data_IF_013653091536
#
_entry.id   IF_013653091536
#
_cell.length_a   1.000
_cell.length_b   1.000
_cell.length_c   1.000
_cell.angle_alpha   90.00
_cell.angle_beta   90.00
_cell.angle_gamma   90.00
#
_symmetry.space_group_name_H-M   'P 1'
#
loop_
_entity.id
_entity.type
_entity.pdbx_description
1 polymer ?
#
# COMPACT_ATOMS: atom_id res chain seq x y z
N UNK A 1 -7.87 -26.03 -27.60
CA UNK A 1 -9.04 -25.74 -27.48
C UNK A 1 -9.16 -24.87 -26.34
N UNK A 2 -8.30 -24.79 -25.14
CA UNK A 2 -8.12 -24.32 -23.65
C UNK A 2 -7.59 -22.74 -24.40
N UNK A 3 -6.33 -22.90 -24.89
CA UNK A 3 -5.35 -21.61 -25.12
C UNK A 3 -6.73 -20.70 -26.35
N UNK A 4 -7.28 -21.33 -27.15
CA UNK A 4 -8.25 -20.72 -27.86
C UNK A 4 -8.94 -20.01 -27.34
N UNK A 5 -9.90 -20.44 -26.35
CA UNK A 5 -10.71 -20.30 -25.47
C UNK A 5 -10.12 -19.10 -24.29
N UNK A 6 -8.90 -19.38 -23.80
CA UNK A 6 -8.61 -17.78 -23.51
C UNK A 6 -7.80 -16.47 -23.47
N UNK A 7 -7.70 -16.97 -25.30
CA UNK A 7 -7.72 -15.78 -26.39
C UNK A 7 -8.79 -15.29 -26.96
N UNK A 8 -9.53 -15.86 -26.75
CA UNK A 8 -10.99 -15.32 -27.08
C UNK A 8 -11.30 -14.50 -25.52
N UNK A 9 -11.39 -14.77 -24.46
CA UNK A 9 -12.14 -14.37 -23.63
C UNK A 9 -10.55 -12.81 -23.53
N UNK A 10 -9.88 -13.02 -23.65
CA UNK A 10 -8.54 -11.67 -23.59
C UNK A 10 -8.90 -10.64 -24.89
N UNK A 11 -9.50 -11.44 -25.41
CA UNK A 11 -9.80 -9.83 -26.96
C UNK A 11 -10.83 -9.10 -26.29
N UNK A 12 -11.93 -10.14 -25.57
CA UNK A 12 -13.03 -9.54 -25.05
C UNK A 12 -12.90 -8.70 -24.15
N UNK A 13 -12.35 -8.90 -23.40
CA UNK A 13 -11.56 -7.94 -21.75
C UNK A 13 -11.44 -7.11 -22.40
N UNK A 14 -10.31 -6.52 -23.21
CA UNK A 14 -9.18 -5.75 -24.37
C UNK A 14 -10.69 -4.81 -24.71
N UNK A 15 -11.43 -5.03 -25.49
CA UNK A 15 -12.11 -4.61 -26.13
C UNK A 15 -13.58 -3.97 -24.86
N UNK A 16 -13.60 -4.24 -24.01
CA UNK A 16 -14.34 -3.86 -22.85
C UNK A 16 -13.35 -2.98 -22.22
N UNK A 17 -12.49 -3.03 -22.22
CA UNK A 17 -11.51 -1.98 -21.11
C UNK A 17 -11.44 -0.45 -22.11
N UNK A 18 -11.31 -0.92 -24.06
CA UNK A 18 -11.11 0.13 -24.91
C UNK A 18 -12.19 0.82 -24.66
N UNK A 19 -13.23 0.67 -24.45
CA UNK A 19 -14.46 1.62 -24.22
C UNK A 19 -14.57 2.15 -23.09
N UNK A 20 -14.59 1.48 -21.84
CA UNK A 20 -14.91 1.47 -20.65
C UNK A 20 -13.80 2.58 -19.60
N UNK A 21 -12.42 2.32 -20.00
CA UNK A 21 -11.17 2.89 -20.01
C UNK A 21 -10.93 4.44 -19.52
N UNK A 22 -11.45 5.07 -21.23
CA UNK A 22 -11.55 6.07 -21.45
C UNK A 22 -12.36 6.86 -20.19
N UNK A 23 -13.53 6.35 -20.13
CA UNK A 23 -14.70 6.95 -19.25
C UNK A 23 -14.16 7.11 -17.54
N UNK A 24 -14.37 6.09 -17.14
CA UNK A 24 -12.91 5.76 -15.85
C UNK A 24 -12.20 6.73 -15.66
N UNK A 25 -10.73 6.83 -16.63
CA UNK A 25 -9.80 7.45 -16.81
C UNK A 25 -10.30 8.99 -16.95
N UNK A 26 -11.25 9.90 -17.49
CA UNK A 26 -11.84 10.97 -17.56
C UNK A 26 -12.05 11.33 -16.03
N UNK A 27 -13.35 10.97 -16.35
CA UNK A 27 -13.61 10.95 -14.69
C UNK A 27 -12.58 11.33 -13.39
N UNK A 28 -11.27 10.31 -13.56
CA UNK A 28 -10.29 10.70 -12.26
C UNK A 28 -9.78 11.42 -12.65
N UNK A 29 -9.22 12.32 -14.06
CA UNK A 29 -8.77 13.38 -14.35
C UNK A 29 -9.73 14.66 -13.77
N UNK A 30 -11.07 14.44 -14.40
CA UNK A 30 -11.90 16.11 -14.46
C UNK A 30 -12.38 16.08 -12.66
N UNK A 31 -12.18 14.69 -11.94
CA UNK A 31 -12.17 14.57 -10.65
C UNK A 31 -11.27 15.39 -9.65
N UNK A 32 -9.87 15.21 -10.52
CA UNK A 32 -8.53 15.28 -9.85
C UNK A 32 -8.20 16.79 -9.94
N UNK A 33 -8.59 17.48 -11.18
CA UNK A 33 -8.51 19.01 -11.61
C UNK A 33 -9.45 19.57 -11.21
N UNK A 34 -10.88 19.09 -10.10
CA UNK A 34 -11.92 19.89 -9.79
C UNK A 34 -11.19 19.77 -8.23
N UNK A 35 -10.16 19.39 -7.60
CA UNK A 35 -10.02 19.53 -6.05
C UNK A 35 -8.34 20.39 -6.31
N UNK A 36 -7.89 20.26 -7.46
CA UNK A 36 -6.57 21.36 -7.45
C UNK A 36 -6.86 22.75 -6.81
N UNK A 37 -8.07 23.05 -7.18
CA UNK A 37 -8.23 24.80 -6.99
C UNK A 37 -8.67 25.07 -5.24
N UNK A 38 -8.51 23.91 -4.35
CA UNK A 38 -8.76 23.52 -3.05
C UNK A 38 -8.14 24.24 -2.33
N UNK A 39 -6.77 23.63 -2.92
CA UNK A 39 -5.31 23.95 -2.03
C UNK A 39 -5.13 23.11 -1.17
N UNK A 40 -4.71 23.40 0.50
CA UNK A 40 -4.44 22.09 1.17
C UNK A 40 -5.97 20.72 1.55
N UNK A 41 -7.08 21.41 1.13
CA UNK A 41 -8.23 20.56 1.54
C UNK A 41 -8.01 19.27 -0.17
N UNK A 42 -7.51 20.15 -0.80
CA UNK A 42 -7.49 19.31 -1.87
C UNK A 42 -6.37 17.80 -1.91
N UNK A 43 -5.41 18.65 -1.41
CA UNK A 43 -3.81 17.79 -1.17
C UNK A 43 -4.35 16.47 -0.53
N UNK A 44 -5.46 17.07 0.79
CA UNK A 44 -6.40 15.51 2.11
C UNK A 44 -7.34 14.97 0.73
N UNK A 45 -7.81 15.21 0.30
CA UNK A 45 -9.07 14.85 -0.17
C UNK A 45 -8.13 13.74 -1.86
N UNK A 46 -7.36 14.19 -2.37
CA UNK A 46 -6.46 13.43 -3.33
C UNK A 46 -5.88 12.32 -2.42
N UNK A 47 -4.92 12.71 -1.02
CA UNK A 47 -4.45 11.40 -0.81
C UNK A 47 -5.78 10.40 0.21
N UNK A 48 -6.40 11.02 0.63
CA UNK A 48 -7.26 9.58 1.14
C UNK A 48 -7.84 8.94 -0.19
N UNK A 49 -8.56 9.25 -1.77
CA UNK A 49 -8.70 8.98 -2.86
C UNK A 49 -7.82 8.14 -3.40
N UNK A 50 -6.89 8.38 -3.15
CA UNK A 50 -5.57 7.39 -3.37
C UNK A 50 -5.31 6.24 -2.93
N UNK A 51 -5.18 6.67 -1.30
CA UNK A 51 -5.09 5.01 -0.48
C UNK A 51 -6.51 4.51 -0.76
N UNK A 52 -7.93 5.11 -1.16
CA UNK A 52 -9.39 4.22 -1.34
C UNK A 52 -9.36 3.43 -2.41
N UNK A 53 -8.56 3.87 -3.92
CA UNK A 53 -8.36 3.24 -4.77
C UNK A 53 -7.17 2.24 -5.20
N UNK A 54 -6.28 2.03 -3.86
CA UNK A 54 -5.25 1.01 -3.98
C UNK A 54 -5.92 -0.53 -3.96
N UNK A 55 -6.96 -1.07 -3.54
CA UNK A 55 -7.37 -2.16 -3.78
C UNK A 55 -8.43 -2.41 -4.97
N UNK A 56 -8.34 -1.41 -6.08
CA UNK A 56 -9.02 -1.23 -7.31
C UNK A 56 -7.54 -1.42 -8.44
N UNK A 57 -6.52 -0.99 -7.82
CA UNK A 57 -5.82 -0.60 -8.85
C UNK A 57 -5.62 0.97 -9.56
N UNK A 58 -6.81 1.71 -9.18
CA UNK A 58 -6.80 2.97 -9.97
C UNK A 58 -6.21 4.25 -9.30
N UNK A 59 -5.71 3.86 -8.10
CA UNK A 59 -4.89 4.86 -7.32
C UNK A 59 -3.57 5.59 -8.60
N UNK A 60 -3.19 4.73 -9.36
CA UNK A 60 -2.01 4.76 -10.24
C UNK A 60 -2.88 6.31 -11.65
N UNK A 61 -4.05 6.18 -11.46
CA UNK A 61 -4.60 7.27 -12.48
C UNK A 61 -5.17 8.53 -11.74
N UNK A 62 -5.03 8.84 -10.81
CA UNK A 62 -4.87 9.93 -9.65
C UNK A 62 -3.49 10.43 -9.69
N UNK A 63 -2.67 9.51 -9.44
CA UNK A 63 -1.15 9.71 -9.34
C UNK A 63 -0.88 10.60 -10.59
N UNK A 64 -1.39 9.91 -11.95
CA UNK A 64 -0.88 10.71 -13.38
C UNK A 64 -1.33 11.71 -13.06
N UNK A 65 -2.42 12.39 -13.10
CA UNK A 65 -3.14 13.78 -12.41
C UNK A 65 -2.01 14.86 -11.75
N UNK A 66 -1.58 14.19 -10.24
CA UNK A 66 -0.83 15.14 -9.79
C UNK A 66 0.84 15.03 -9.66
N UNK A 67 1.42 13.57 -9.67
CA UNK A 67 3.03 13.44 -10.24
C UNK A 67 3.19 13.71 -11.26
N UNK A 68 2.17 13.36 -12.30
CA UNK A 68 2.76 13.34 -13.19
C UNK A 68 2.22 14.99 -14.91
N UNK A 69 1.75 14.49 -15.77
CA UNK A 69 2.04 15.63 -16.56
C UNK A 69 0.39 15.62 -17.15
N UNK A 70 -0.52 14.80 -16.45
CA UNK A 70 -2.05 14.77 -17.08
C UNK A 70 -2.62 15.96 -17.07
N UNK A 71 -2.47 16.65 -15.87
CA UNK A 71 -3.08 17.64 -15.88
C UNK A 71 -2.17 19.34 -15.74
N UNK A 72 -0.96 18.99 -16.44
CA UNK A 72 -0.10 20.21 -16.09
C UNK A 72 0.33 20.23 -14.85
N UNK A 73 0.07 19.25 -13.70
CA UNK A 73 0.86 19.72 -12.13
C UNK A 73 2.36 19.70 -12.25
N UNK A 74 2.21 18.21 -12.41
CA UNK A 74 3.55 17.68 -13.15
C UNK A 74 4.61 17.43 -11.11
N UNK A 75 4.24 17.64 -10.36
CA UNK A 75 4.60 17.76 -8.91
C UNK A 75 5.65 16.91 -8.42
N UNK A 76 5.81 16.03 -9.23
CA UNK A 76 7.43 14.98 -8.87
C UNK A 76 8.78 15.91 -10.33
N UNK A 77 8.09 16.24 -10.69
CA UNK A 77 9.03 16.68 -12.22
C UNK A 77 9.53 18.09 -11.70
N UNK A 78 8.47 19.23 -11.10
CA UNK A 78 8.74 20.53 -11.07
C UNK A 78 9.63 20.28 -9.54
N UNK A 79 9.34 19.49 -8.28
CA UNK A 79 9.71 19.34 -7.21
C UNK A 79 11.63 19.06 -7.26
N UNK A 80 12.15 18.15 -8.56
CA UNK A 80 13.52 17.69 -8.14
C UNK A 80 13.96 19.00 -9.49
N UNK A 81 13.12 19.84 -9.85
CA UNK A 81 13.46 20.65 -10.95
C UNK A 81 14.05 19.96 -12.71
N UNK A 82 13.68 19.00 -12.54
CA UNK A 82 13.45 18.64 -14.21
C UNK A 82 12.70 18.95 -15.08
N UNK A 83 11.66 19.96 -14.29
CA UNK A 83 10.77 20.38 -15.27
C UNK A 83 10.64 21.31 -14.59
N UNK A 84 10.33 22.74 -14.99
CA UNK A 84 10.09 24.24 -15.13
C UNK A 84 8.79 24.29 -14.35
N UNK A 85 8.42 25.59 -13.71
CA UNK A 85 7.46 25.93 -13.38
C UNK A 85 7.09 25.50 -11.90
N UNK A 86 8.13 25.32 -11.25
CA UNK A 86 8.10 24.74 -9.78
C UNK A 86 7.67 26.07 -8.96
N UNK A 87 7.21 26.11 -8.20
CA UNK A 87 6.80 27.14 -6.82
C UNK A 87 7.57 27.04 -5.66
N UNK A 88 7.86 27.71 -4.99
CA UNK A 88 8.38 27.18 -3.19
C UNK A 88 7.33 27.37 -2.48
N UNK A 89 6.94 26.83 -1.56
CA UNK A 89 5.74 26.63 -0.86
C UNK A 89 5.05 26.04 -1.66
N UNK A 90 4.83 25.99 -2.47
CA UNK A 90 3.28 25.11 -3.41
C UNK A 90 3.90 23.38 -4.15
N UNK A 91 5.01 23.61 -4.74
CA UNK A 91 5.61 22.47 -5.33
C UNK A 91 6.02 21.23 -4.11
N UNK A 92 5.57 20.44 -4.28
CA UNK A 92 5.86 18.84 -3.46
C UNK A 92 4.77 18.61 -2.40
N UNK A 93 3.22 19.29 -2.51
CA UNK A 93 1.96 19.39 -1.59
C UNK A 93 1.56 17.85 -1.62
N UNK A 94 1.69 17.50 -3.08
CA UNK A 94 1.12 16.71 -3.03
C UNK A 94 1.74 15.09 -2.68
N UNK A 95 2.71 14.92 -2.52
CA UNK A 95 3.97 14.10 -2.44
C UNK A 95 4.07 14.29 -0.42
N UNK A 96 4.37 15.34 0.37
CA UNK A 96 4.98 15.80 1.47
C UNK A 96 4.14 14.63 2.35
N UNK A 97 2.64 14.74 2.28
CA UNK A 97 1.90 14.17 3.41
C UNK A 97 1.66 12.65 3.56
N UNK A 98 2.79 11.99 2.32
CA UNK A 98 2.52 10.53 2.32
C UNK A 98 4.10 10.33 3.76
N UNK A 99 4.96 11.09 3.95
CA UNK A 99 5.62 10.80 4.23
C UNK A 99 5.72 10.35 6.05
N UNK A 100 4.64 11.27 7.04
CA UNK A 100 4.23 10.93 8.36
C UNK A 100 3.70 9.79 8.27
N UNK A 101 3.14 9.05 7.14
CA UNK A 101 2.26 7.63 7.11
C UNK A 101 3.18 6.92 6.89
N UNK A 102 3.76 6.62 6.10
CA UNK A 102 4.87 5.80 5.31
C UNK A 102 6.02 5.26 6.20
N UNK A 103 6.53 6.42 6.57
CA UNK A 103 7.53 6.15 7.51
C UNK A 103 7.57 5.56 9.23
N UNK A 104 6.30 6.78 9.81
CA UNK A 104 5.79 6.36 11.12
C UNK A 104 4.20 5.67 11.24
N UNK A 105 3.39 6.11 10.41
CA UNK A 105 1.97 5.50 10.50
C UNK A 105 1.53 4.28 10.53
N UNK A 106 1.91 3.87 9.43
CA UNK A 106 1.95 2.36 8.63
C UNK A 106 3.33 1.45 9.78
N UNK A 107 4.44 1.71 10.38
CA UNK A 107 5.10 0.97 11.21
C UNK A 107 4.58 1.09 12.72
N UNK A 108 3.63 1.93 12.67
CA UNK A 108 3.34 1.92 13.84
C UNK A 108 1.88 1.20 14.31
N UNK A 109 1.03 0.89 13.02
CA UNK A 109 0.15 0.40 12.87
C UNK A 109 0.67 -1.28 12.57
N UNK A 110 1.40 -1.46 12.38
CA UNK A 110 2.27 -2.73 12.59
C UNK A 110 2.68 -3.28 13.86
N UNK A 111 2.80 -2.17 14.38
CA UNK A 111 2.97 -2.27 15.97
C UNK A 111 1.91 -2.96 16.85
N UNK A 112 0.71 -1.91 16.51
CA UNK A 112 -0.32 -1.94 17.20
C UNK A 112 -1.07 -3.19 17.00
N UNK A 113 -0.86 -3.97 15.42
CA UNK A 113 -1.65 -5.10 15.00
C UNK A 113 -0.93 -5.81 15.98
N UNK A 114 0.59 -6.73 15.95
CA UNK A 114 1.55 -7.28 16.63
C UNK A 114 1.08 -7.19 18.22
N UNK A 115 0.95 -6.02 18.60
CA UNK A 115 0.20 -5.72 20.25
C UNK A 115 -0.89 -6.74 20.31
N UNK A 116 -1.72 -6.48 19.62
CA UNK A 116 -3.38 -7.48 19.65
C UNK A 116 -2.96 -8.42 18.82
N UNK A 117 -2.68 -9.45 18.19
CA UNK A 117 -2.10 -10.31 18.03
C UNK A 117 -2.91 -11.40 19.21
N UNK A 118 -2.93 -12.77 19.08
CA UNK A 118 -3.07 -13.83 19.94
C UNK A 118 -1.79 -14.32 20.51
N UNK A 119 -1.79 -14.58 21.33
CA UNK A 119 0.07 -14.80 21.91
C UNK A 119 0.39 -16.16 20.99
N UNK A 120 -0.15 -17.44 20.58
CA UNK A 120 0.08 -18.00 19.51
C UNK A 120 1.27 -18.08 18.63
N UNK A 121 0.31 -16.91 18.02
CA UNK A 121 0.15 -16.21 16.84
C UNK A 121 1.62 -15.08 16.44
N UNK A 122 1.80 -14.72 17.86
CA UNK A 122 2.77 -13.84 17.67
C UNK A 122 4.14 -13.86 17.14
N UNK A 123 4.73 -14.91 17.32
CA UNK A 123 6.44 -15.25 16.56
C UNK A 123 5.98 -15.38 15.38
N UNK A 124 5.14 -15.73 14.84
CA UNK A 124 4.62 -15.91 13.32
C UNK A 124 4.05 -14.25 12.43
N UNK A 125 3.69 -13.72 12.92
CA UNK A 125 3.41 -12.70 12.55
C UNK A 125 4.23 -11.43 12.34
N UNK A 126 4.51 -11.59 13.74
CA UNK A 126 6.50 -10.61 14.37
C UNK A 126 7.02 -10.41 12.93
N UNK A 127 7.50 -11.58 12.46
CA UNK A 127 8.58 -11.09 11.51
C UNK A 127 7.79 -10.37 10.20
N UNK A 128 6.38 -11.14 9.70
CA UNK A 128 6.33 -10.44 8.53
C UNK A 128 5.64 -8.80 8.84
N UNK A 129 5.43 -8.41 9.86
CA UNK A 129 4.76 -7.03 10.21
C UNK A 129 5.88 -6.10 10.31
N UNK A 130 7.16 -7.08 10.60
CA UNK A 130 8.37 -6.00 11.02
C UNK A 130 9.32 -5.47 9.47
N UNK A 131 9.26 -6.92 9.07
CA UNK A 131 9.47 -6.44 7.46
C UNK A 131 9.37 -5.79 6.57
N UNK A 132 7.28 -6.05 6.66
CA UNK A 132 6.66 -5.29 6.00
C UNK A 132 6.59 -3.51 6.40
N UNK A 133 6.84 -3.26 7.73
CA UNK A 133 7.20 -1.91 8.55
C UNK A 133 8.13 -1.41 7.98
N UNK A 134 9.48 -2.26 8.15
CA UNK A 134 11.18 -1.51 7.91
C UNK A 134 10.54 -1.47 6.18
N UNK A 135 10.00 -2.06 5.37
CA UNK A 135 9.95 -1.80 3.89
C UNK A 135 9.53 -0.52 3.54
N UNK A 136 8.30 -0.22 4.68
CA UNK A 136 7.53 0.98 4.84
C UNK A 136 8.09 2.25 4.88
N UNK A 137 8.83 2.13 5.95
CA UNK A 137 9.94 3.11 6.37
C UNK A 137 11.13 3.16 5.49
N UNK A 138 11.97 2.76 5.22
CA UNK A 138 13.04 3.10 4.45
C UNK A 138 12.59 3.27 2.89
N UNK A 139 11.60 2.51 2.43
CA UNK A 139 11.36 2.52 0.52
C UNK A 139 10.32 3.02 0.65
N UNK A 140 9.28 3.14 1.43
CA UNK A 140 7.87 3.72 1.31
C UNK A 140 6.68 2.69 0.66
N UNK A 141 7.18 1.44 0.40
CA UNK A 141 6.50 0.08 -0.24
C UNK A 141 5.78 0.02 1.02
N UNK A 142 4.21 0.33 0.44
CA UNK A 142 3.48 0.23 1.66
C UNK A 142 2.39 -1.17 1.48
N UNK A 143 2.22 -1.93 0.55
CA UNK A 143 1.62 -2.58 0.09
C UNK A 143 1.37 -3.80 0.92
N UNK A 144 3.06 -4.51 1.23
CA UNK A 144 2.95 -5.66 1.92
C UNK A 144 2.18 -5.48 3.40
N UNK A 145 2.24 -4.26 4.01
CA UNK A 145 1.69 -3.93 5.15
C UNK A 145 0.01 -3.75 4.85
N UNK A 146 0.08 -3.03 3.79
CA UNK A 146 -1.66 -2.89 3.69
C UNK A 146 -2.29 -3.73 3.25
N UNK A 147 -1.76 -4.79 2.04
CA UNK A 147 -2.57 -5.88 1.90
C UNK A 147 -2.86 -6.79 3.21
N UNK A 148 -1.88 -6.96 3.95
CA UNK A 148 -2.14 -8.02 4.93
C UNK A 148 -3.09 -7.76 6.45
N UNK A 149 -4.11 -6.21 6.15
CA UNK A 149 -5.43 -6.05 6.83
C UNK A 149 -6.35 -5.36 6.11
N UNK A 150 -5.94 -4.61 4.91
CA UNK A 150 -7.44 -4.24 3.67
C UNK A 150 -8.22 -5.35 3.36
N UNK A 151 -8.43 -6.78 3.14
CA UNK A 151 -9.25 -7.17 2.50
C UNK A 151 -9.67 -8.09 4.21
N UNK A 152 -8.79 -8.49 5.80
CA UNK A 152 -9.44 -8.89 6.69
C UNK A 152 -10.23 -7.90 7.39
N UNK A 153 -9.54 -6.47 7.48
CA UNK A 153 -10.59 -5.50 8.01
C UNK A 153 -10.65 -4.29 7.25
N UNK A 154 -11.34 -4.55 6.23
CA UNK A 154 -11.95 -3.09 5.05
C UNK A 154 -12.16 -1.70 6.20
N UNK A 155 -12.92 -1.82 6.79
CA UNK A 155 -13.57 -0.89 8.09
C UNK A 155 -11.90 -0.21 8.76
N UNK A 156 -10.78 -1.07 9.05
CA UNK A 156 -9.34 -0.48 9.44
C UNK A 156 -8.73 0.42 8.36
N UNK A 157 -9.36 -0.27 6.72
CA UNK A 157 -8.36 0.22 5.86
C UNK A 157 -9.18 1.72 5.19
N UNK A 158 -9.85 2.07 5.55
CA UNK A 158 -10.86 3.14 5.76
C UNK A 158 -10.32 4.18 6.92
N UNK A 159 -10.01 3.56 7.68
CA UNK A 159 -9.68 4.67 9.02
C UNK A 159 -8.22 5.36 8.49
N UNK A 160 -7.85 3.51 8.06
CA UNK A 160 -5.67 4.39 7.05
C UNK A 160 -5.96 5.46 5.88
N UNK A 161 -7.19 5.10 5.12
CA UNK A 161 -7.38 6.06 4.03
C UNK A 161 -7.70 7.83 4.74
N UNK A 162 -8.51 7.41 5.59
CA UNK A 162 -8.51 8.93 6.29
C UNK A 162 -7.34 9.57 6.83
N UNK A 163 -6.76 8.62 7.57
CA UNK A 163 -5.80 9.19 8.51
C UNK A 163 -4.27 9.62 7.40
N UNK A 164 -4.57 9.15 6.14
CA UNK A 164 -3.34 9.36 5.24
C UNK A 164 -4.39 11.05 4.27
N UNK A 165 -5.28 11.22 4.19
CA UNK A 165 -5.82 12.30 3.48
C UNK A 165 -5.81 13.36 4.83
N UNK A 166 -6.30 13.55 6.35
CA UNK A 166 -5.62 14.45 7.33
C UNK A 166 -3.90 14.50 7.49
N UNK A 167 -3.27 13.50 7.09
CA UNK A 167 -1.52 13.78 7.00
C UNK A 167 -1.45 14.88 5.94
N UNK A 168 -1.94 14.65 4.78
CA UNK A 168 -1.71 15.28 3.82
C UNK A 168 -2.71 16.67 2.94
N UNK A 169 -3.25 16.57 4.35
CA UNK A 169 -4.03 18.25 4.39
C UNK A 169 -3.22 19.07 4.78
N UNK A 170 -2.97 18.37 6.40
CA UNK A 170 -2.09 18.90 7.38
C UNK A 170 -0.71 19.44 6.55
N UNK A 171 0.45 18.46 5.94
CA UNK A 171 1.56 18.57 5.80
C UNK A 171 1.59 19.68 4.70
N UNK A 172 0.21 19.72 3.63
CA UNK A 172 -0.06 20.74 2.57
C UNK A 172 0.10 22.42 2.88
N UNK A 173 -0.74 22.33 4.20
CA UNK A 173 -1.35 23.96 4.91
C UNK A 173 0.25 24.19 5.78
N UNK A 174 1.19 23.52 6.18
CA UNK A 174 2.35 23.74 6.81
C UNK A 174 3.55 23.96 5.85
N UNK A 175 4.36 24.85 6.40
CA UNK A 175 5.51 25.26 5.57
C UNK A 175 6.61 24.18 5.44
N UNK A 176 5.98 22.79 5.21
CA UNK A 176 6.82 21.70 4.97
C UNK A 176 6.86 21.29 3.14
N UNK A 177 7.89 21.17 2.96
CA UNK A 177 7.91 20.65 1.48
C UNK A 177 9.01 19.37 1.23
N UNK A 178 8.58 18.16 0.99
CA UNK A 178 9.59 16.76 0.76
C UNK A 178 8.65 16.31 -0.71
N UNK A 179 9.54 15.56 -1.26
CA UNK A 179 9.30 14.93 -2.98
C UNK A 179 10.09 13.73 -2.75
N UNK A 180 9.68 12.50 -3.28
CA UNK A 180 9.82 11.81 -3.82
C UNK A 180 10.04 11.17 -5.51
N UNK A 181 10.67 10.43 -5.99
CA UNK A 181 11.15 9.96 -7.47
C UNK A 181 10.59 8.65 -7.14
N UNK A 182 10.43 7.40 -6.30
CA UNK A 182 10.17 6.26 -6.14
C UNK A 182 8.78 6.18 -5.25
N UNK A 183 8.86 6.76 -3.80
CA UNK A 183 7.99 6.94 -2.81
C UNK A 183 8.51 7.29 -1.65
N UNK A 184 7.51 7.47 -0.49
CA UNK A 184 7.52 8.60 0.62
C UNK A 184 8.12 7.97 1.63
N UNK A 185 9.30 6.97 1.63
CA UNK A 185 10.30 6.47 2.44
C UNK A 185 11.56 7.37 3.19
N UNK A 186 12.28 6.80 4.22
CA UNK A 186 13.12 7.25 3.90
C UNK A 186 14.12 7.53 3.04
N UNK A 187 14.62 6.85 2.46
CA UNK A 187 15.19 7.59 1.35
C UNK A 187 15.12 8.42 0.61
N UNK A 188 14.21 8.27 0.07
CA UNK A 188 13.29 9.69 -0.78
C UNK A 188 13.54 10.56 -0.11
N UNK A 189 13.09 10.80 1.61
CA UNK A 189 13.50 12.15 2.51
C UNK A 189 14.68 12.56 2.54
N UNK A 190 15.68 11.69 2.75
CA UNK A 190 16.89 12.38 3.23
C UNK A 190 17.40 13.07 1.62
N UNK A 191 17.10 11.80 0.61
CA UNK A 191 17.47 13.15 -0.65
C UNK A 191 17.07 14.32 -1.01
N UNK A 192 15.54 14.32 -0.40
CA UNK A 192 14.79 15.52 -0.57
C UNK A 192 15.24 16.69 -0.69
N UNK A 193 16.27 16.90 0.82
CA UNK A 193 17.05 17.62 1.25
C UNK A 193 18.29 18.45 0.42
N UNK A 194 18.07 18.08 -0.46
CA UNK A 194 18.79 18.70 -1.67
C UNK A 194 17.72 18.98 -2.78
N UNK A 195 16.58 18.64 -2.96
CA UNK A 195 15.94 18.92 -3.83
C UNK A 195 15.66 20.93 -4.41
N UNK A 196 15.58 21.66 -5.10
CA UNK A 196 15.26 23.04 -5.24
C UNK A 196 14.00 23.39 -4.68
N UNK A 197 13.00 22.72 -4.53
CA UNK A 197 11.56 23.10 -3.32
C UNK A 197 11.75 22.57 -2.48
N UNK A 198 12.37 21.92 -1.68
CA UNK A 198 12.61 21.25 -0.23
C UNK A 198 12.22 22.52 0.66
N UNK A 199 11.65 22.46 1.37
CA UNK A 199 10.88 23.30 2.73
C UNK A 199 10.89 22.62 4.15
N UNK A 200 11.78 22.96 4.75
CA UNK A 200 12.00 22.41 6.01
C UNK A 200 11.45 21.06 6.53
N UNK A 201 12.12 19.98 5.76
CA UNK A 201 11.82 18.57 5.26
C UNK A 201 12.23 17.98 7.08
N UNK A 202 12.77 18.74 7.96
CA UNK A 202 12.91 18.13 9.00
C UNK A 202 11.50 17.97 9.77
N UNK A 203 10.82 19.19 9.86
CA UNK A 203 9.54 19.14 10.39
C UNK A 203 8.81 17.62 10.30
N UNK A 204 9.19 16.68 8.93
CA UNK A 204 8.35 15.69 8.57
C UNK A 204 8.47 14.52 9.77
N UNK A 205 10.00 14.56 10.45
CA UNK A 205 9.73 13.84 11.75
C UNK A 205 9.56 13.64 12.97
N UNK A 206 8.87 15.15 13.32
CA UNK A 206 8.09 15.34 13.92
C UNK A 206 6.97 15.01 13.82
N UNK A 207 6.61 15.74 12.68
CA UNK A 207 4.99 15.49 12.28
C UNK A 207 4.58 13.87 12.42
N UNK A 208 5.38 13.37 11.95
CA UNK A 208 5.89 11.69 11.62
C UNK A 208 5.10 11.37 12.84
N UNK A 209 6.00 11.09 13.95
CA UNK A 209 6.15 11.19 15.07
C UNK A 209 4.50 10.93 15.71
N UNK A 210 4.19 12.24 15.44
CA UNK A 210 2.81 12.05 16.16
C UNK A 210 1.74 11.56 15.33
N UNK A 211 1.94 11.27 14.03
CA UNK A 211 1.51 10.66 13.15
C UNK A 211 1.53 9.04 13.53
N UNK A 212 2.58 8.87 13.77
CA UNK A 212 2.91 7.41 14.63
C UNK A 212 2.02 7.07 15.70
N UNK A 213 2.11 8.04 16.59
CA UNK A 213 1.27 7.84 17.88
C UNK A 213 -0.20 7.82 17.81
N UNK A 214 -0.91 8.67 16.84
CA UNK A 214 -2.11 8.32 16.43
C UNK A 214 -2.71 7.04 15.75
N UNK A 215 -1.39 6.61 14.68
CA UNK A 215 -2.07 5.21 14.23
C UNK A 215 -1.84 4.14 14.77
N UNK A 216 -1.04 4.39 15.96
CA UNK A 216 -0.72 2.97 17.27
C UNK A 216 -2.40 2.82 18.41
N UNK A 217 -2.14 4.45 18.67
CA UNK A 217 -3.66 4.28 19.17
C UNK A 217 -4.78 4.09 18.54
N UNK A 218 -5.37 4.83 17.57
CA UNK A 218 -6.70 4.53 16.67
C UNK A 218 -6.74 2.55 16.27
N UNK A 219 -5.45 2.49 15.61
CA UNK A 219 -5.45 1.27 15.38
C UNK A 219 -5.99 -0.40 16.84
N UNK A 220 -5.00 -0.02 17.21
CA UNK A 220 -5.12 -0.56 18.40
C UNK A 220 -6.47 -0.45 19.05
N UNK A 221 -7.10 0.86 19.46
CA UNK A 221 -8.88 0.88 19.95
C UNK A 221 -9.43 0.71 18.45
N UNK A 222 -9.51 0.73 17.43
CA UNK A 222 -10.29 0.11 16.47
C UNK A 222 -10.10 -1.61 16.62
N UNK A 223 -9.05 -2.38 16.54
CA UNK A 223 -8.82 -3.51 16.16
C UNK A 223 -9.15 -3.78 17.60
N UNK A 224 -8.98 -3.50 18.84
CA UNK A 224 -9.75 -3.93 19.72
C UNK A 224 -11.40 -3.69 20.16
N UNK A 225 -11.61 -3.03 19.96
CA UNK A 225 -13.31 -2.23 20.09
C UNK A 225 -13.91 -2.90 18.94
N UNK A 226 -13.72 -3.06 18.05
CA UNK A 226 -14.51 -4.12 16.83
C UNK A 226 -14.42 -5.35 16.59
N UNK A 227 -13.19 -6.59 17.24
CA UNK A 227 -12.94 -7.55 17.08
C UNK A 227 -12.35 -7.39 15.97
N UNK A 228 -11.85 -6.73 14.99
CA UNK A 228 -11.53 -6.86 13.89
C UNK A 228 -10.47 -8.10 13.81
N UNK A 229 -10.48 -8.66 12.20
CA UNK A 229 -9.48 -9.74 12.22
C UNK A 229 -8.14 -9.16 11.00
N UNK A 230 -7.37 -8.67 12.09
CA UNK A 230 -5.86 -8.64 11.75
C UNK A 230 -4.91 -9.75 11.59
N UNK A 231 -3.79 -9.39 10.78
CA UNK A 231 -2.72 -10.24 11.21
C UNK A 231 -2.56 -11.28 12.70
N UNK A 232 -2.77 -12.44 12.59
CA UNK A 232 -3.02 -13.01 14.10
C UNK A 232 -3.80 -12.69 14.90
N UNK A 233 -4.96 -12.37 14.28
CA UNK A 233 -6.29 -12.59 14.52
C UNK A 233 -7.35 -13.09 14.10
N UNK A 234 -6.98 -14.04 13.17
CA UNK A 234 -7.61 -14.62 12.65
C UNK A 234 -8.69 -15.77 13.18
N UNK A 235 -9.43 -16.64 12.68
CA UNK A 235 -10.34 -17.29 13.71
C UNK A 235 -9.28 -19.04 13.47
N UNK A 236 -8.98 -19.63 14.43
CA UNK A 236 -8.51 -21.13 14.77
C UNK A 236 -8.98 -21.96 13.63
N UNK A 237 -9.87 -21.78 12.70
CA UNK A 237 -10.66 -22.59 11.91
C UNK A 237 -10.14 -23.48 10.85
N UNK A 238 -8.82 -23.36 10.79
CA UNK A 238 -7.72 -24.70 10.22
C UNK A 238 -7.11 -25.35 11.70
N UNK A 239 -7.56 -26.15 11.99
CA UNK A 239 -7.32 -27.10 13.19
C UNK A 239 -6.75 -28.13 12.11
N UNK A 240 -5.24 -27.62 11.43
CA UNK A 240 -4.14 -28.12 10.76
C UNK A 240 -3.29 -27.49 10.43
N UNK A 241 -2.57 -27.47 12.15
CA UNK A 241 -1.05 -27.18 11.87
C UNK A 241 -0.97 -28.41 11.70
N UNK A 242 -0.12 -28.62 10.25
CA UNK A 242 0.39 -29.79 10.12
C UNK A 242 1.83 -29.12 9.99
N UNK A 243 2.37 -29.75 11.50
CA UNK A 243 3.73 -29.21 11.57
C UNK A 243 4.53 -30.19 11.04
N UNK A 244 4.74 -29.85 9.54
CA UNK A 244 5.31 -30.17 8.92
C UNK A 244 7.01 -29.91 9.50
N UNK A 245 7.63 -30.74 9.79
CA UNK A 245 8.55 -30.53 9.99
C UNK A 245 9.81 -31.18 8.74
N UNK A 246 10.20 -30.24 7.88
CA UNK A 246 11.09 -30.89 6.97
C UNK A 246 12.54 -31.08 7.82
N UNK A 247 12.35 -32.41 8.27
CA UNK A 247 13.59 -33.02 9.07
C UNK A 247 13.65 -34.05 8.02
N UNK A 248 15.25 -33.74 7.10
CA UNK A 248 16.08 -34.58 6.13
C UNK A 248 15.41 -34.80 4.99
N UNK A 249 15.03 -34.05 4.60
CA UNK A 249 14.96 -34.92 2.91
C UNK A 249 13.66 -35.26 2.77
N UNK A 250 12.81 -36.05 3.91
CA UNK A 250 11.64 -36.50 3.43
C UNK A 250 11.02 -36.29 3.01
N UNK A 251 10.68 -35.97 1.39
CA UNK A 251 9.61 -35.54 0.69
C UNK A 251 8.59 -35.98 0.76
N UNK A 252 8.64 -37.56 0.71
CA UNK A 252 7.28 -38.66 1.25
C UNK A 252 6.39 -38.12 1.90
N UNK A 253 6.86 -38.06 3.38
CA UNK A 253 5.53 -37.46 4.39
C UNK A 253 5.06 -35.98 3.79
N UNK A 254 5.65 -34.71 2.88
CA UNK A 254 4.85 -33.95 2.32
C UNK A 254 4.05 -34.37 1.29
N UNK A 255 4.60 -35.00 0.76
CA UNK A 255 3.88 -35.47 -0.85
C UNK A 255 2.63 -36.29 -0.41
N UNK A 256 2.65 -37.21 0.61
CA UNK A 256 1.52 -37.43 1.41
C UNK A 256 0.29 -36.87 2.20
N UNK A 257 0.75 -35.90 2.69
CA UNK A 257 0.19 -34.94 3.19
C UNK A 257 -0.48 -33.79 2.21
N UNK A 258 0.05 -33.30 1.44
CA UNK A 258 -0.57 -32.87 0.04
C UNK A 258 -1.77 -33.79 -0.47
N UNK A 259 -1.46 -34.74 -0.92
CA UNK A 259 -2.36 -35.84 -1.24
C UNK A 259 -3.38 -36.02 -0.65
N UNK A 260 -3.48 -36.02 0.68
CA UNK A 260 -4.49 -36.04 1.99
C UNK A 260 -5.30 -34.72 1.93
N UNK A 261 -4.72 -33.35 1.07
CA UNK A 261 -4.90 -32.79 1.51
C UNK A 261 -5.59 -31.94 0.14
N UNK A 262 -5.96 -32.77 -1.09
CA UNK A 262 -6.34 -32.86 -2.21
C UNK A 262 -7.44 -33.91 -2.13
N UNK A 263 -7.69 -34.37 -1.16
CA UNK A 263 -8.69 -35.52 -1.41
C UNK A 263 -8.58 -36.99 -1.89
N UNK A 264 -7.16 -37.30 -1.98
CA UNK A 264 -6.63 -38.94 -2.32
C UNK A 264 -6.33 -38.74 -3.75
N UNK A 265 -5.21 -40.07 -3.76
CA UNK A 265 -4.41 -39.97 -5.62
C UNK A 265 -5.90 -40.24 -6.44
N UNK A 266 -7.42 -40.54 -5.99
CA UNK A 266 -8.25 -40.14 -7.41
C UNK A 266 -9.04 -38.92 -8.13
N UNK A 267 -8.47 -37.84 -6.65
CA UNK A 267 -8.69 -36.87 -7.69
C UNK A 267 -7.57 -36.02 -8.39
N UNK A 268 -6.42 -36.56 -8.81
CA UNK A 268 -5.21 -35.72 -9.11
C UNK A 268 -5.30 -36.54 -10.38
N UNK A 269 -5.58 -35.41 -11.35
CA UNK A 269 -5.18 -35.55 -12.89
C UNK A 269 -4.19 -36.02 -13.29
N UNK A 270 -3.33 -35.28 -13.12
CA UNK A 270 -2.23 -34.92 -13.87
C UNK A 270 -1.00 -34.64 -12.57
N UNK A 271 0.12 -34.51 -12.84
CA UNK A 271 1.36 -33.52 -12.04
C UNK A 271 2.57 -33.35 -13.10
N UNK A 272 2.67 -32.10 -12.93
CA UNK A 272 3.45 -31.41 -13.94
C UNK A 272 4.77 -30.94 -13.17
N UNK A 273 5.60 -31.22 -13.49
CA UNK A 273 6.98 -30.65 -12.96
C UNK A 273 7.68 -29.32 -13.87
N UNK A 274 6.80 -27.96 -13.08
CA UNK A 274 7.50 -26.69 -13.20
C UNK A 274 9.33 -26.68 -13.11
N UNK A 275 9.81 -26.63 -14.06
CA UNK A 275 11.35 -26.37 -13.71
C UNK A 275 11.73 -24.66 -13.99
N UNK A 276 11.72 -23.87 -12.56
CA UNK A 276 12.44 -22.80 -13.37
C UNK A 276 13.91 -22.60 -13.80
N UNK A 277 13.68 -22.55 -15.02
CA UNK A 277 15.08 -23.07 -16.11
C UNK A 277 15.51 -21.24 -15.62
N UNK A 278 16.41 -21.24 -14.73
CA UNK A 278 17.63 -20.19 -14.83
C UNK A 278 18.67 -19.93 -15.65
N UNK A 279 17.88 -18.64 -16.27
CA UNK A 279 18.31 -17.72 -17.16
C UNK A 279 19.54 -17.11 -17.03
#
# INVERSE_FOLDING_TARGET
>A
TLLASSAASDVYKRQILFFVWPVVYGALVGFGEAIISTGSIGAGIYAFFNRLLIPFGLHHALNSVFWFDVAGINDIGKFWGTMEGGVLGQTGMYMTGFFPVMMFGLPAAALAMYHTAKDNKKKVVAGLLLAAGLASFFTGVTEPLEFAFMFLAPGLYLIHAVLTGISAAVCAALPVRAGFNFSAGFVDWFLSFKAPFAENPLWLLGIGLIFGVIYYIVFRFAITKFNLKTPGREDDDIDGEMDIKLENNDFTAVAETILKGLGGKENVVSIDNLSLIHI
#
